data_IF_673371832973
#
_entry.id   IF_673371832973
#
_cell.length_a   1.000
_cell.length_b   1.000
_cell.length_c   1.000
_cell.angle_alpha   90.00
_cell.angle_beta   90.00
_cell.angle_gamma   90.00
#
_symmetry.space_group_name_H-M   'P 1'
#
loop_
_entity.id
_entity.type
_entity.pdbx_description
1 polymer ?
#
# COMPACT_ATOMS: atom_id res chain seq x y z
N UNK A 1 -0.54 -18.01 1.97
CA UNK A 1 -0.90 -17.41 3.16
C UNK A 1 0.24 -16.39 4.13
N UNK A 2 1.26 -17.24 4.25
CA UNK A 2 2.48 -16.19 4.69
C UNK A 2 2.59 -14.91 4.33
N UNK A 3 2.66 -14.91 2.90
CA UNK A 3 2.83 -13.69 1.79
C UNK A 3 1.70 -12.56 2.25
N UNK A 4 0.53 -12.98 3.09
CA UNK A 4 -0.59 -12.27 2.82
C UNK A 4 -0.40 -11.43 4.58
N UNK A 5 -0.04 -12.29 5.68
CA UNK A 5 0.55 -11.97 6.76
C UNK A 5 1.53 -10.78 6.52
N UNK A 6 2.55 -11.09 6.09
CA UNK A 6 4.02 -10.63 5.83
C UNK A 6 3.13 -8.97 5.32
N UNK A 7 2.45 -9.51 4.05
CA UNK A 7 1.65 -8.02 3.77
C UNK A 7 1.39 -6.72 4.84
N UNK A 8 0.32 -7.44 5.21
CA UNK A 8 -0.68 -6.89 6.55
C UNK A 8 0.30 -6.43 7.31
N UNK A 9 1.48 -7.11 8.09
CA UNK A 9 2.50 -6.67 9.18
C UNK A 9 3.14 -5.54 8.43
N UNK A 10 4.12 -5.70 7.21
CA UNK A 10 4.10 -4.28 6.14
C UNK A 10 3.81 -3.39 6.44
N UNK A 11 2.31 -3.38 6.10
CA UNK A 11 1.13 -2.31 6.43
C UNK A 11 1.01 -1.55 7.57
N UNK A 12 0.68 -2.16 8.72
CA UNK A 12 0.88 -1.98 9.85
C UNK A 12 2.36 -0.99 10.38
N UNK A 13 3.13 -1.76 9.71
CA UNK A 13 4.70 -1.23 10.47
C UNK A 13 4.80 0.04 9.30
N UNK A 14 4.19 0.58 7.86
CA UNK A 14 4.33 1.43 7.58
C UNK A 14 3.97 2.81 7.88
N UNK A 15 2.86 2.81 8.67
CA UNK A 15 2.24 3.69 9.85
C UNK A 15 2.98 4.31 10.41
N UNK A 16 3.82 3.64 11.31
CA UNK A 16 4.99 4.44 12.27
C UNK A 16 5.92 4.91 11.57
N UNK A 17 5.95 5.21 10.31
CA UNK A 17 6.88 5.90 9.33
C UNK A 17 6.41 7.67 9.90
N UNK A 18 4.76 7.80 9.65
CA UNK A 18 4.03 8.33 9.80
C UNK A 18 4.23 9.40 11.26
N UNK A 19 3.41 10.90 11.29
CA UNK A 19 3.91 11.40 12.86
C UNK A 19 2.49 10.59 13.79
N UNK A 20 3.04 10.69 15.09
CA UNK A 20 3.36 9.76 16.03
C UNK A 20 4.28 9.17 16.69
N UNK A 21 4.89 8.22 15.59
CA UNK A 21 6.38 7.32 15.72
C UNK A 21 7.01 7.93 15.05
N UNK A 22 7.18 8.89 14.07
CA UNK A 22 8.27 9.12 12.87
C UNK A 22 9.47 8.08 12.75
N UNK A 23 9.59 7.19 12.92
CA UNK A 23 10.72 5.92 12.43
C UNK A 23 10.66 5.93 10.57
N UNK A 24 10.92 7.27 10.38
CA UNK A 24 10.55 6.99 8.33
C UNK A 24 11.42 5.94 7.92
N UNK A 25 12.36 5.20 8.38
CA UNK A 25 13.42 4.47 7.70
C UNK A 25 12.45 3.16 7.66
N UNK A 26 11.49 3.06 8.21
CA UNK A 26 10.32 1.77 8.11
C UNK A 26 10.01 1.72 7.01
N UNK A 27 9.54 2.71 6.75
CA UNK A 27 8.67 2.75 4.98
C UNK A 27 9.32 2.11 4.15
N UNK A 28 10.67 2.37 4.37
CA UNK A 28 11.23 1.53 3.15
C UNK A 28 11.14 -0.24 3.40
N UNK A 29 11.21 -0.36 4.26
CA UNK A 29 11.49 -1.36 5.25
C UNK A 29 10.05 -2.35 4.81
N UNK A 30 8.73 -1.29 5.32
CA UNK A 30 7.44 -1.76 4.58
C UNK A 30 7.12 -2.25 3.15
N UNK A 31 7.45 -1.32 2.45
CA UNK A 31 7.57 -1.30 1.07
C UNK A 31 8.00 -2.31 -0.21
N UNK A 32 9.12 -2.54 0.47
CA UNK A 32 10.24 -3.51 -0.07
C UNK A 32 9.20 -5.15 -0.96
N UNK A 33 9.26 -5.73 0.53
CA UNK A 33 8.33 -7.06 0.65
C UNK A 33 7.07 -6.69 -0.65
N UNK A 34 6.48 -6.03 -0.41
CA UNK A 34 5.41 -5.55 -0.88
C UNK A 34 5.64 -5.67 -2.44
N UNK A 35 6.20 -4.67 -3.06
CA UNK A 35 6.62 -4.57 -4.57
C UNK A 35 7.11 -5.50 -5.10
N UNK A 36 8.31 -6.21 -4.40
CA UNK A 36 8.78 -7.63 -4.57
C UNK A 36 7.51 -8.46 -4.83
N UNK A 37 6.60 -8.41 -4.03
CA UNK A 37 5.28 -9.61 -3.77
C UNK A 37 4.66 -8.99 -5.12
N UNK A 38 4.20 -8.32 -5.59
CA UNK A 38 3.46 -7.44 -6.43
C UNK A 38 3.96 -7.94 -7.62
N UNK A 39 5.75 -7.98 -8.06
CA UNK A 39 6.03 -8.04 -9.46
C UNK A 39 6.58 -9.67 -9.54
N UNK A 40 6.61 -10.64 -8.46
CA UNK A 40 7.08 -12.16 -8.71
C UNK A 40 5.66 -12.92 -8.47
N UNK A 41 4.48 -12.49 -7.52
CA UNK A 41 3.78 -13.80 -7.06
C UNK A 41 2.60 -13.58 -8.77
N UNK A 42 1.87 -14.85 -8.76
CA UNK A 42 0.70 -14.49 -9.66
C UNK A 42 -0.37 -13.31 -9.34
N UNK A 43 -1.16 -13.07 -10.32
CA UNK A 43 -1.13 -11.79 -10.06
C UNK A 43 -2.71 -11.78 -9.30
N UNK A 44 -3.71 -13.17 -8.93
CA UNK A 44 -3.85 -13.07 -7.85
C UNK A 44 -3.82 -13.11 -6.17
N UNK A 45 -2.61 -13.58 -6.39
CA UNK A 45 -1.78 -13.98 -4.73
C UNK A 45 -0.97 -12.30 -4.46
N UNK A 46 -0.49 -11.61 -5.48
CA UNK A 46 -0.32 -9.79 -5.86
C UNK A 46 -1.75 -9.31 -5.43
N UNK A 47 -2.30 -9.76 -5.77
CA UNK A 47 -3.80 -8.65 -5.36
C UNK A 47 -3.82 -8.47 -3.72
N UNK A 48 -4.15 -9.49 -3.19
CA UNK A 48 -4.48 -10.18 -2.18
C UNK A 48 -3.39 -9.44 -1.09
N UNK A 49 -2.33 -10.24 -1.46
CA UNK A 49 -1.24 -8.84 -0.88
C UNK A 49 -1.15 -7.63 -0.71
N UNK A 50 -1.24 -6.96 -1.82
CA UNK A 50 -1.59 -5.50 -1.94
C UNK A 50 -2.76 -5.17 -1.16
N UNK A 51 -3.96 -5.84 -0.83
CA UNK A 51 -5.16 -5.69 -0.21
C UNK A 51 -4.69 -5.74 1.32
N UNK A 52 -3.75 -6.98 1.16
CA UNK A 52 -3.56 -6.78 2.88
C UNK A 52 -2.42 -5.49 3.51
N UNK A 53 -2.00 -5.07 2.49
CA UNK A 53 -0.90 -4.28 2.82
C UNK A 53 -1.73 -2.87 2.97
N UNK A 54 -3.15 -2.38 1.98
CA UNK A 54 -3.22 -1.40 1.89
C UNK A 54 -4.55 -1.26 3.36
N UNK A 55 -5.08 -2.15 3.49
CA UNK A 55 -5.94 -2.09 4.78
C UNK A 55 -5.39 -2.62 6.02
N UNK A 56 -3.79 -2.97 6.16
CA UNK A 56 -3.18 -2.84 7.14
C UNK A 56 -2.61 -1.62 7.33
N UNK A 57 -2.02 -0.72 6.32
CA UNK A 57 -1.33 1.10 6.68
C UNK A 57 -2.87 1.66 6.86
N UNK A 58 -3.67 1.69 6.11
CA UNK A 58 -4.83 2.83 5.99
C UNK A 58 -5.54 2.39 7.25
N UNK A 59 -5.71 1.52 7.85
CA UNK A 59 -6.40 0.97 8.94
C UNK A 59 -6.02 1.35 10.29
N UNK A 60 -4.47 1.23 10.55
CA UNK A 60 -3.57 1.58 11.80
C UNK A 60 -3.63 2.77 11.71
N UNK A 61 -3.19 3.44 10.34
CA UNK A 61 -3.05 4.93 10.15
C UNK A 61 -4.45 5.97 10.61
N UNK A 62 -5.21 5.47 10.23
CA UNK A 62 -6.84 6.07 10.29
C UNK A 62 -7.35 5.78 11.76
N UNK A 63 -6.86 4.89 12.75
CA UNK A 63 -7.14 4.89 13.67
C UNK A 63 -7.97 5.78 14.52
N UNK A 64 -7.40 6.74 15.02
CA UNK A 64 -8.07 7.74 15.41
C UNK A 64 -9.46 8.70 14.80
N UNK A 65 -9.55 8.14 13.66
CA UNK A 65 -11.15 8.13 13.24
C UNK A 65 -12.22 7.36 13.93
N UNK A 66 -11.47 6.46 14.80
CA UNK A 66 -12.69 5.81 15.23
C UNK A 66 -13.33 6.73 16.84
N UNK A 67 -12.97 7.78 17.02
CA UNK A 67 -13.92 8.67 17.81
C UNK A 67 -15.37 9.22 17.12
N UNK A 68 -14.97 8.82 15.84
CA UNK A 68 -16.30 9.43 15.13
C UNK A 68 -17.40 8.01 15.37
N UNK A 69 -16.64 6.89 15.64
CA UNK A 69 -17.12 5.89 14.95
C UNK A 69 -16.67 4.84 14.63
N UNK A 70 -16.60 3.51 14.63
CA UNK A 70 -16.35 2.21 13.92
C UNK A 70 -16.70 1.93 12.70
N UNK A 71 -18.22 2.74 12.30
CA UNK A 71 -18.25 2.45 10.97
C UNK A 71 -17.61 3.37 9.95
N UNK A 72 -17.71 4.65 10.19
CA UNK A 72 -16.61 5.80 9.48
C UNK A 72 -15.30 5.15 9.56
N UNK A 73 -14.23 4.22 10.78
CA UNK A 73 -13.40 4.41 10.45
C UNK A 73 -13.17 3.31 9.29
N UNK A 74 -14.16 1.98 9.46
CA UNK A 74 -13.98 0.86 8.26
C UNK A 74 -14.68 1.41 7.20
N UNK A 75 -15.49 1.96 6.79
CA UNK A 75 -15.70 2.86 5.65
C UNK A 75 -14.48 4.05 4.72
N UNK A 76 -13.99 4.65 5.66
CA UNK A 76 -12.78 5.26 4.98
C UNK A 76 -11.61 4.74 4.81
N UNK A 77 -11.15 3.63 5.97
CA UNK A 77 -10.19 2.91 6.01
C UNK A 77 -10.52 2.37 4.35
N UNK A 78 -11.43 1.09 3.86
CA UNK A 78 -11.57 0.67 2.74
C UNK A 78 -11.70 1.67 1.70
N UNK A 79 -12.21 2.98 1.50
CA UNK A 79 -12.08 3.48 0.38
C UNK A 79 -10.29 4.13 0.07
N UNK A 80 -9.79 4.69 0.98
CA UNK A 80 -8.55 4.99 1.56
C UNK A 80 -7.51 3.46 0.80
N UNK A 81 -7.74 2.61 1.03
CA UNK A 81 -7.08 1.38 0.76
C UNK A 81 -7.64 1.11 -1.07
N UNK A 82 -8.26 1.73 -1.62
CA UNK A 82 -8.21 1.66 -2.76
C UNK A 82 -7.73 2.16 -4.05
N UNK A 83 -6.89 3.76 -3.35
CA UNK A 83 -5.82 4.21 -3.81
C UNK A 83 -5.03 3.55 -3.94
N UNK A 84 -4.51 2.58 -3.16
CA UNK A 84 -3.23 1.95 -3.02
C UNK A 84 -3.42 0.54 -3.82
N UNK A 85 -4.40 -0.05 -3.72
CA UNK A 85 -4.78 -0.89 -4.67
C UNK A 85 -4.81 -0.65 -6.30
N UNK A 86 -5.17 0.49 -6.27
CA UNK A 86 -5.17 0.95 -8.00
C UNK A 86 -3.38 0.90 -8.13
N UNK A 87 -2.73 1.62 -7.35
CA UNK A 87 -1.61 1.77 -7.15
C UNK A 87 -0.39 0.77 -7.66
N UNK A 88 -0.83 -0.62 -6.89
CA UNK A 88 -0.32 -2.27 -7.13
C UNK A 88 -0.60 -2.14 -8.49
N UNK A 89 -2.04 -2.30 -8.67
CA UNK A 89 -2.45 -2.82 -10.11
C UNK A 89 -1.94 -2.25 -11.19
N UNK A 90 -1.77 -0.65 -11.47
CA UNK A 90 -1.29 0.18 -12.44
C UNK A 90 0.49 -0.37 -12.31
N UNK A 91 0.99 -0.43 -11.13
CA UNK A 91 2.17 -0.24 -11.34
C UNK A 91 3.02 -1.90 -11.61
N UNK A 92 2.05 -2.81 -11.37
CA UNK A 92 2.54 -4.15 -11.73
C UNK A 92 1.63 -4.40 -13.29
N UNK A 93 0.58 -4.13 -13.71
CA UNK A 93 0.46 -3.93 -15.11
C UNK A 93 1.85 -2.93 -16.50
N UNK A 94 1.64 -1.90 -15.50
CA UNK A 94 3.00 -1.31 -16.82
C UNK A 94 4.49 -1.64 -16.46
N UNK A 95 4.84 -1.96 -15.34
CA UNK A 95 6.48 -2.43 -15.17
C UNK A 95 6.31 -3.67 -15.78
N UNK A 96 5.22 -4.84 -15.61
CA UNK A 96 5.45 -6.31 -16.51
C UNK A 96 5.65 -5.88 -17.97
N UNK A 97 5.22 -5.04 -18.54
CA UNK A 97 5.17 -4.86 -19.75
C UNK A 97 6.19 -3.92 -20.56
N UNK A 98 6.97 -3.14 -19.91
CA UNK A 98 7.92 -2.84 -19.59
C UNK A 98 9.71 -3.54 -19.54
N UNK A 99 10.67 -2.57 -20.30
CA UNK A 99 11.91 -3.08 -19.11
C UNK A 99 11.83 -2.83 -18.08
N UNK A 100 12.86 -3.48 -17.32
CA UNK A 100 12.93 -3.40 -16.14
C UNK A 100 13.57 -2.19 -15.33
N UNK A 101 14.19 -1.30 -15.97
CA UNK A 101 14.66 0.15 -15.59
C UNK A 101 13.83 1.04 -15.79
N UNK A 102 12.80 0.64 -16.54
CA UNK A 102 11.83 1.76 -16.53
C UNK A 102 10.93 1.58 -15.43
N UNK A 103 11.04 0.32 -14.64
CA UNK A 103 10.11 0.12 -13.36
C UNK A 103 11.07 1.76 -12.32
N UNK A 104 12.15 1.96 -12.65
CA UNK A 104 12.80 2.86 -11.52
C UNK A 104 11.74 4.12 -11.82
N UNK A 105 11.30 4.58 -12.95
CA UNK A 105 10.40 6.20 -13.07
C UNK A 105 8.82 5.73 -13.01
N UNK A 106 8.56 4.37 -13.35
CA UNK A 106 7.26 4.11 -13.52
C UNK A 106 6.65 4.19 -11.94
N UNK A 107 6.94 3.32 -10.96
CA UNK A 107 6.90 3.11 -9.49
C UNK A 107 6.37 4.36 -9.22
N UNK A 108 7.67 5.64 -8.83
CA UNK A 108 7.08 6.73 -8.18
C UNK A 108 6.26 7.83 -9.13
N UNK A 109 6.23 7.43 -10.36
CA UNK A 109 5.19 8.07 -10.81
C UNK A 109 3.94 7.78 -10.99
N UNK A 110 3.91 6.52 -10.45
CA UNK A 110 2.15 6.05 -10.72
C UNK A 110 1.70 6.38 -8.95
N UNK A 111 2.90 6.50 -8.11
CA UNK A 111 2.68 6.19 -6.41
C UNK A 111 1.98 7.94 -6.43
N UNK A 112 2.96 9.49 -7.25
CA UNK A 112 2.68 10.67 -7.01
C UNK A 112 1.41 10.89 -7.81
N UNK A 113 1.07 9.87 -9.04
CA UNK A 113 -0.28 10.15 -9.70
C UNK A 113 -1.23 9.88 -8.30
N UNK A 114 -1.32 8.06 -7.86
CA UNK A 114 -2.51 8.20 -7.25
C UNK A 114 -2.47 8.92 -5.67
N UNK A 115 -1.38 9.73 -5.36
CA UNK A 115 -1.70 10.29 -4.32
C UNK A 115 -1.85 11.73 -4.32
N UNK A 116 -1.61 11.93 -5.68
CA UNK A 116 -2.33 13.31 -6.27
C UNK A 116 -3.82 13.37 -6.72
N UNK A 117 -4.66 12.20 -7.10
CA UNK A 117 -5.62 11.77 -7.35
C UNK A 117 -6.58 11.72 -5.95
N UNK A 118 -5.98 10.95 -4.64
CA UNK A 118 -6.24 10.62 -3.30
C UNK A 118 -6.13 12.32 -2.60
N UNK A 119 -5.41 13.17 -2.95
CA UNK A 119 -5.56 14.55 -2.15
C UNK A 119 -6.73 15.58 -2.22
N UNK A 120 -7.22 15.19 -3.43
CA UNK A 120 -7.92 16.61 -4.13
C UNK A 120 -9.65 15.48 -4.23
#
# INVERSE_FOLDING_TARGET
MQNILISLTCGILASLAFPGANIFWLAWVALAPVIYFMLRLPARSAFYCAAAFALGFMGSHLIWIKIFGVLPWILLTIFQSLFILAFFFWGRFTVLRSRYWAGLFIIPSLWIITEWIRAR
#
